data_IF_386896570838
#
_entry.id   IF_386896570838
#
_cell.length_a   1.000
_cell.length_b   1.000
_cell.length_c   1.000
_cell.angle_alpha   90.00
_cell.angle_beta   90.00
_cell.angle_gamma   90.00
#
_symmetry.space_group_name_H-M   'P 1'
#
loop_
_entity.id
_entity.type
_entity.pdbx_description
1 polymer ?
#
# COMPACT_ATOMS: atom_id res chain seq x y z
N UNK A 1 -12.43 -21.80 -8.31
CA UNK A 1 -10.95 -21.88 -8.81
C UNK A 1 -10.61 -20.65 -7.48
N UNK A 2 -9.18 -21.36 -7.12
CA UNK A 2 -8.68 -20.35 -6.29
C UNK A 2 -7.06 -21.08 -6.00
N UNK A 3 -7.03 -21.27 -4.53
CA UNK A 3 -5.55 -21.88 -4.18
C UNK A 3 -5.17 -23.11 -5.23
N UNK A 4 -6.22 -23.70 -6.10
CA UNK A 4 -5.89 -24.92 -7.00
C UNK A 4 -5.03 -24.43 -8.15
N UNK A 5 -5.03 -23.08 -8.16
CA UNK A 5 -4.49 -22.30 -9.44
C UNK A 5 -2.87 -22.43 -8.83
N UNK A 6 -2.40 -22.38 -7.65
CA UNK A 6 -1.15 -22.55 -7.47
C UNK A 6 0.18 -23.45 -7.77
N UNK A 7 -0.91 -24.70 -8.52
CA UNK A 7 -0.24 -25.67 -9.33
C UNK A 7 0.45 -25.37 -10.38
N UNK A 8 -0.08 -23.90 -11.18
CA UNK A 8 0.77 -23.39 -12.12
C UNK A 8 2.25 -22.74 -11.86
N UNK A 9 2.80 -22.87 -10.41
CA UNK A 9 3.93 -22.08 -10.29
C UNK A 9 4.88 -23.72 -9.78
N UNK A 10 4.43 -24.73 -10.65
CA UNK A 10 5.36 -26.12 -10.82
C UNK A 10 4.89 -26.95 -9.74
N UNK A 11 5.40 -28.01 -10.01
CA UNK A 11 5.52 -28.90 -9.50
C UNK A 11 5.50 -29.53 -7.89
N UNK A 12 6.38 -28.59 -7.29
CA UNK A 12 7.15 -28.97 -6.58
C UNK A 12 6.40 -27.61 -5.54
N UNK A 13 5.26 -27.11 -5.94
CA UNK A 13 4.54 -25.86 -5.09
C UNK A 13 3.46 -26.42 -4.30
N UNK A 14 3.80 -26.11 -2.85
CA UNK A 14 2.62 -26.35 -1.83
C UNK A 14 2.90 -25.53 -0.86
N UNK A 15 1.50 -25.27 -0.18
CA UNK A 15 1.17 -24.51 1.25
C UNK A 15 1.78 -24.96 2.14
N UNK A 16 2.44 -24.01 3.14
CA UNK A 16 2.54 -24.57 3.93
C UNK A 16 2.13 -24.44 5.17
N UNK A 17 1.49 -22.70 5.87
CA UNK A 17 1.36 -22.83 7.03
C UNK A 17 0.47 -21.13 6.18
N UNK A 18 -0.64 -21.04 7.34
CA UNK A 18 -1.37 -19.56 6.92
C UNK A 18 -1.00 -18.65 7.20
N UNK A 19 -0.64 -17.15 7.19
CA UNK A 19 0.34 -16.31 8.05
C UNK A 19 -1.03 -15.64 8.14
N UNK A 20 -0.75 -14.92 9.38
CA UNK A 20 -1.19 -13.82 10.04
C UNK A 20 -1.08 -12.35 9.09
N UNK A 21 -2.02 -11.47 9.31
CA UNK A 21 -1.88 -10.51 8.70
C UNK A 21 -2.74 -9.57 7.58
N UNK A 22 -2.99 -10.80 6.58
CA UNK A 22 -3.98 -10.23 5.55
C UNK A 22 -5.42 -10.36 6.00
N UNK A 23 -5.68 -8.91 6.29
CA UNK A 23 -7.75 -8.63 6.63
C UNK A 23 -8.40 -8.75 5.52
N UNK A 24 -7.95 -8.20 4.23
CA UNK A 24 -8.47 -8.50 2.83
C UNK A 24 -7.83 -9.60 2.14
N UNK A 25 -6.77 -10.64 2.23
CA UNK A 25 -6.57 -11.45 2.06
C UNK A 25 -6.24 -12.58 2.60
N UNK A 26 -6.12 -14.55 2.10
CA UNK A 26 -6.31 -15.57 2.33
C UNK A 26 -4.25 -15.25 1.74
N UNK A 27 -3.71 -15.72 2.96
CA UNK A 27 -2.38 -15.55 2.80
C UNK A 27 -1.52 -16.84 3.46
N UNK A 28 -0.72 -17.35 2.62
CA UNK A 28 -0.26 -18.23 3.44
C UNK A 28 1.46 -17.89 2.90
N UNK A 29 2.39 -18.88 3.87
CA UNK A 29 3.29 -19.09 3.09
C UNK A 29 3.33 -20.69 2.08
N UNK A 30 4.21 -20.42 1.54
CA UNK A 30 4.14 -21.60 0.34
C UNK A 30 5.85 -21.74 0.03
N UNK A 31 5.79 -22.79 -0.42
CA UNK A 31 7.02 -23.27 -1.24
C UNK A 31 7.23 -23.18 -2.69
N UNK A 32 8.11 -23.02 -3.25
CA UNK A 32 7.97 -23.04 -4.70
C UNK A 32 9.68 -22.95 -4.77
N UNK A 33 10.08 -23.85 -5.66
CA UNK A 33 10.92 -24.32 -7.08
C UNK A 33 12.12 -24.34 -5.45
N UNK A 34 11.30 -25.06 -4.52
CA UNK A 34 12.03 -25.27 -2.74
C UNK A 34 12.51 -24.24 -1.96
N UNK A 35 12.27 -23.24 -2.55
CA UNK A 35 12.50 -22.00 -1.41
C UNK A 35 11.11 -21.48 -1.14
N UNK A 36 11.32 -20.86 0.30
CA UNK A 36 9.96 -20.28 0.99
C UNK A 36 9.56 -18.90 0.44
N UNK A 37 8.63 -18.65 -0.18
CA UNK A 37 7.82 -17.85 -0.61
C UNK A 37 6.22 -17.12 0.07
N UNK A 38 5.96 -16.36 -0.34
CA UNK A 38 4.00 -15.94 0.41
C UNK A 38 3.46 -15.92 -0.76
N UNK A 39 2.34 -16.88 -0.48
CA UNK A 39 1.33 -16.99 -1.77
C UNK A 39 0.17 -16.20 -0.94
N UNK A 40 -0.56 -15.61 -1.67
CA UNK A 40 -1.93 -14.81 -1.52
C UNK A 40 -2.99 -14.46 -2.51
N UNK A 41 -4.17 -15.09 -2.17
CA UNK A 41 -5.53 -15.20 -2.60
C UNK A 41 -6.53 -13.80 -2.36
N UNK A 42 -6.54 -13.42 -3.36
CA UNK A 42 -7.78 -12.13 -3.29
C UNK A 42 -9.01 -12.48 -4.23
N UNK A 43 -9.67 -11.60 -3.76
CA UNK A 43 -10.80 -10.73 -4.80
C UNK A 43 -10.36 -9.80 -5.68
N UNK A 44 -9.54 -9.23 -5.92
CA UNK A 44 -9.01 -8.13 -6.91
C UNK A 44 -8.80 -8.87 -8.40
N UNK A 45 -9.59 -7.87 -9.24
CA UNK A 45 -9.42 -7.88 -10.56
C UNK A 45 -8.14 -7.91 -11.39
N UNK A 46 -7.53 -8.82 -12.66
CA UNK A 46 -6.83 -8.66 -13.40
C UNK A 46 -5.98 -7.98 -13.40
N UNK A 47 -6.58 -6.40 -13.98
CA UNK A 47 -6.38 -5.27 -14.16
C UNK A 47 -5.03 -4.81 -12.64
N UNK A 48 -6.09 -4.95 -11.79
CA UNK A 48 -5.42 -4.44 -10.53
C UNK A 48 -4.22 -4.88 -10.11
N UNK A 49 -4.52 -6.69 -10.12
CA UNK A 49 -3.22 -7.32 -10.33
C UNK A 49 -1.89 -7.00 -11.17
N UNK A 50 -2.13 -6.66 -12.16
CA UNK A 50 -0.99 -6.62 -12.90
C UNK A 50 -0.61 -5.49 -12.87
N UNK A 51 -1.55 -4.37 -12.32
CA UNK A 51 -0.67 -3.06 -12.23
C UNK A 51 0.22 -3.33 -11.11
N UNK A 52 -0.55 -3.66 -9.79
CA UNK A 52 0.36 -4.59 -8.54
C UNK A 52 1.64 -4.69 -9.09
N UNK A 53 2.15 -5.88 -9.80
CA UNK A 53 2.98 -7.23 -9.81
C UNK A 53 3.46 -6.41 -10.93
N UNK A 54 3.33 -5.32 -11.86
CA UNK A 54 4.17 -4.64 -12.73
C UNK A 54 5.07 -3.39 -12.18
N UNK A 55 4.32 -2.78 -10.90
CA UNK A 55 5.02 -2.13 -9.62
C UNK A 55 5.92 -2.84 -9.57
N UNK A 56 6.12 -3.60 -8.37
CA UNK A 56 6.77 -4.28 -7.34
C UNK A 56 7.83 -5.02 -8.25
N UNK A 57 7.49 -5.34 -9.73
CA UNK A 57 9.31 -5.59 -10.68
C UNK A 57 9.20 -4.24 -11.36
N UNK A 58 8.96 -2.85 -11.32
CA UNK A 58 9.61 -1.82 -11.68
C UNK A 58 10.24 -1.45 -10.37
N UNK A 59 10.06 -1.70 -9.02
CA UNK A 59 10.64 -1.43 -7.91
C UNK A 59 12.12 -2.49 -7.60
N UNK A 60 11.70 -3.18 -7.83
CA UNK A 60 12.94 -4.04 -7.81
C UNK A 60 14.09 -4.30 -8.88
N UNK A 61 13.93 -3.88 -10.07
CA UNK A 61 14.66 -3.30 -11.25
C UNK A 61 15.31 -2.40 -10.69
N UNK A 62 14.50 -0.83 -10.49
CA UNK A 62 15.31 0.06 -9.28
C UNK A 62 15.87 0.03 -8.08
N UNK A 63 15.99 -0.89 -7.81
CA UNK A 63 16.75 -1.41 -6.41
C UNK A 63 16.20 -1.08 -5.27
N UNK A 64 14.72 -1.08 -5.07
CA UNK A 64 14.04 -0.88 -3.91
C UNK A 64 13.55 -2.24 -3.28
N UNK A 65 14.00 -2.82 -2.30
CA UNK A 65 13.43 -3.83 -1.86
C UNK A 65 11.59 -4.38 -1.07
N UNK A 66 11.60 -4.65 -2.16
CA UNK A 66 9.60 -5.28 -2.67
C UNK A 66 9.53 -7.55 -2.56
N UNK A 67 8.41 -7.74 -2.05
CA UNK A 67 8.27 -8.86 -2.27
C UNK A 67 7.71 -8.74 -3.89
N UNK A 68 8.89 -9.62 -4.52
CA UNK A 68 8.75 -9.59 -5.90
C UNK A 68 7.90 -10.71 -6.36
N UNK A 69 7.20 -10.81 -7.26
CA UNK A 69 6.07 -11.60 -8.11
C UNK A 69 7.48 -12.68 -8.33
N UNK A 70 6.63 -14.31 -8.03
CA UNK A 70 7.48 -15.30 -8.74
C UNK A 70 6.47 -15.82 -9.81
N UNK A 71 6.82 -15.51 -11.36
CA UNK A 71 6.21 -16.36 -12.43
C UNK A 71 5.70 -17.67 -11.93
N UNK A 72 4.02 -17.92 -12.92
CA UNK A 72 4.14 -18.97 -13.08
C UNK A 72 4.82 -20.26 -14.05
N UNK A 73 4.78 -21.28 -14.62
CA UNK A 73 5.81 -22.02 -15.53
C UNK A 73 5.42 -21.32 -16.65
N UNK A 74 4.30 -20.72 -16.99
CA UNK A 74 4.57 -19.98 -18.31
C UNK A 74 4.43 -18.67 -18.45
N UNK A 75 4.87 -18.14 -17.09
CA UNK A 75 5.72 -16.40 -17.16
C UNK A 75 4.90 -15.77 -16.86
N UNK A 76 3.46 -16.41 -16.17
CA UNK A 76 2.14 -15.32 -15.54
C UNK A 76 2.54 -14.61 -14.66
N UNK A 77 2.38 -13.57 -13.98
CA UNK A 77 2.44 -12.98 -12.57
C UNK A 77 1.60 -13.41 -11.55
N UNK A 78 0.78 -13.80 -12.08
CA UNK A 78 -1.13 -14.15 -11.22
C UNK A 78 -1.67 -14.83 -11.91
N UNK A 79 -2.70 -16.12 -11.29
CA UNK A 79 -3.52 -16.65 -11.73
C UNK A 79 -4.70 -17.34 -10.92
N UNK A 80 -5.90 -17.35 -11.49
CA UNK A 80 -7.61 -17.05 -10.70
C UNK A 80 -7.12 -16.58 -9.18
N UNK A 81 -6.47 -14.79 -9.22
CA UNK A 81 -6.17 -14.26 -8.13
C UNK A 81 -5.50 -14.58 -7.05
N UNK A 82 -4.83 -15.14 -7.30
CA UNK A 82 -3.45 -15.96 -6.64
C UNK A 82 -2.35 -15.48 -7.13
N UNK A 83 -1.77 -14.73 -6.66
CA UNK A 83 -0.70 -14.26 -6.49
C UNK A 83 0.82 -14.75 -5.55
N UNK A 84 2.34 -15.48 -6.35
CA UNK A 84 2.82 -16.03 -5.42
C UNK A 84 4.12 -14.78 -5.49
N UNK A 85 4.43 -14.51 -4.39
CA UNK A 85 5.92 -13.35 -4.03
C UNK A 85 7.18 -13.96 -3.03
N UNK A 86 7.96 -13.18 -3.81
CA UNK A 86 9.48 -13.72 -2.53
C UNK A 86 9.15 -13.17 -1.41
N UNK A 87 9.69 -14.60 -0.59
CA UNK A 87 9.53 -14.58 1.57
C UNK A 87 10.57 -12.78 1.59
N UNK A 88 10.21 -11.73 2.31
CA UNK A 88 10.90 -10.91 2.93
C UNK A 88 10.97 -11.14 4.38
N UNK A 89 12.78 -11.01 4.55
CA UNK A 89 13.03 -11.54 5.90
C UNK A 89 13.07 -9.95 6.34
N UNK A 90 13.44 -10.16 7.95
CA UNK A 90 13.49 -8.74 8.72
C UNK A 90 12.60 -8.55 9.43
N UNK A 91 12.46 -7.90 10.48
CA UNK A 91 11.56 -7.01 12.29
C UNK A 91 10.83 -6.02 11.43
N UNK A 92 9.76 -5.40 12.16
CA UNK A 92 9.92 -3.87 12.06
C UNK A 92 10.64 -3.07 12.23
N UNK A 93 10.82 -1.65 12.30
CA UNK A 93 11.42 -0.50 12.89
C UNK A 93 11.25 -0.36 14.07
N UNK A 94 11.98 -0.18 15.10
CA UNK A 94 12.24 -0.18 16.41
C UNK A 94 12.89 1.09 16.89
N UNK A 95 13.52 1.40 15.87
CA UNK A 95 14.31 3.06 16.63
C UNK A 95 13.64 4.29 15.74
N UNK A 96 13.87 5.67 16.18
CA UNK A 96 13.76 7.01 15.31
C UNK A 96 14.66 7.21 14.42
N UNK A 97 15.96 6.17 14.20
CA UNK A 97 16.90 6.03 12.91
C UNK A 97 16.39 4.82 12.24
N UNK A 98 15.81 3.82 12.58
CA UNK A 98 14.81 3.20 11.21
C UNK A 98 13.81 3.80 10.89
N UNK A 99 13.24 4.50 11.46
CA UNK A 99 12.32 5.15 10.37
C UNK A 99 12.42 6.39 9.61
N UNK A 100 13.69 7.12 9.95
CA UNK A 100 14.34 7.79 8.81
C UNK A 100 14.68 6.67 8.56
N UNK A 101 14.99 5.95 7.82
CA UNK A 101 15.89 4.65 6.80
C UNK A 101 14.59 4.43 5.83
N UNK A 102 13.01 4.33 6.84
CA UNK A 102 11.77 3.65 6.28
C UNK A 102 11.61 4.79 4.95
N UNK A 103 11.47 6.32 6.00
CA UNK A 103 11.17 8.10 5.02
C UNK A 103 12.65 7.77 4.15
N UNK A 104 13.73 7.63 3.96
CA UNK A 104 14.71 7.85 2.76
C UNK A 104 14.13 6.49 1.52
N UNK A 105 13.47 5.73 2.43
CA UNK A 105 13.09 4.98 1.08
C UNK A 105 12.02 5.01 0.51
N UNK A 106 10.58 5.68 1.23
CA UNK A 106 9.99 5.90 0.49
C UNK A 106 10.09 7.39 -0.39
N UNK A 107 11.09 8.55 -0.12
CA UNK A 107 11.31 9.57 -0.84
C UNK A 107 11.52 8.38 -2.12
N UNK A 108 12.61 7.51 -1.92
CA UNK A 108 12.74 6.74 -3.17
C UNK A 108 12.01 6.30 -4.25
N UNK A 109 10.89 5.44 -3.34
CA UNK A 109 9.31 5.08 -4.30
C UNK A 109 9.34 6.30 -5.21
N UNK A 110 8.86 7.31 -4.46
CA UNK A 110 8.04 8.50 -4.65
C UNK A 110 8.75 8.88 -6.41
N UNK A 111 9.98 8.90 -6.12
CA UNK A 111 10.78 9.40 -7.18
C UNK A 111 10.79 8.64 -8.37
N UNK A 112 10.88 7.21 -8.26
CA UNK A 112 11.20 6.20 -9.46
C UNK A 112 9.28 5.75 -9.48
N UNK A 113 8.52 6.74 -9.31
CA UNK A 113 6.94 6.09 -10.06
C UNK A 113 6.46 7.69 -10.26
N UNK A 114 7.17 8.56 -10.53
CA UNK A 114 6.84 9.75 -11.06
C UNK A 114 6.03 9.10 -12.49
N UNK A 115 4.63 9.87 -12.99
CA UNK A 115 4.27 9.51 -13.84
C UNK A 115 3.97 7.97 -14.07
N UNK A 116 3.82 7.21 -13.06
CA UNK A 116 3.47 6.25 -13.27
C UNK A 116 1.51 6.24 -13.50
N UNK A 117 0.97 5.08 -14.33
CA UNK A 117 -0.45 5.29 -14.47
C UNK A 117 -0.98 4.89 -13.28
N UNK A 118 -2.39 5.57 -13.39
CA UNK A 118 -3.44 5.51 -11.78
C UNK A 118 -3.62 3.46 -11.53
N UNK A 119 -3.68 2.68 -10.39
CA UNK A 119 -4.05 1.48 -10.31
C UNK A 119 -5.73 1.85 -11.07
N UNK A 120 -6.17 0.45 -11.50
CA UNK A 120 -7.69 0.82 -11.98
C UNK A 120 -8.87 0.82 -11.19
N UNK A 121 -9.39 1.67 -11.19
CA UNK A 121 -10.93 1.97 -10.08
C UNK A 121 -10.36 2.92 -9.39
N UNK A 122 -9.01 3.38 -8.78
CA UNK A 122 -8.73 3.76 -7.90
C UNK A 122 -8.57 5.01 -8.24
N UNK A 123 -8.87 6.12 -7.29
CA UNK A 123 -8.98 7.88 -7.40
C UNK A 123 -8.15 8.47 -6.40
N UNK A 124 -7.58 9.44 -6.05
CA UNK A 124 -6.35 10.21 -5.51
C UNK A 124 -7.35 10.76 -4.78
N UNK A 125 -6.87 11.29 -3.60
CA UNK A 125 -7.42 12.59 -2.95
C UNK A 125 -7.97 13.37 -3.46
N UNK A 126 -7.15 13.86 -4.64
CA UNK A 126 -7.28 15.05 -5.22
C UNK A 126 -8.77 14.81 -6.53
N UNK A 127 -8.41 13.82 -6.88
CA UNK A 127 -10.03 13.46 -7.90
C UNK A 127 -10.90 13.39 -6.66
N UNK A 128 -11.23 12.77 -5.62
CA UNK A 128 -12.17 12.83 -4.55
C UNK A 128 -12.57 13.77 -4.41
N UNK A 129 -11.99 14.98 -4.91
CA UNK A 129 -12.50 16.52 -4.33
C UNK A 129 -13.69 16.46 -5.10
N UNK A 130 -14.06 15.77 -6.46
CA UNK A 130 -15.09 16.09 -7.42
C UNK A 130 -15.52 14.71 -7.58
N UNK A 131 -15.20 13.33 -7.27
CA UNK A 131 -15.50 11.67 -7.45
C UNK A 131 -15.95 11.93 -5.56
N UNK A 132 -17.65 11.13 -5.61
CA UNK A 132 -17.79 10.07 -4.88
C UNK A 132 -17.83 9.10 -4.19
N UNK A 133 -17.08 8.58 -5.61
CA UNK A 133 -16.40 7.43 -5.44
C UNK A 133 -14.70 6.49 -5.97
N UNK A 134 -14.45 5.97 -5.25
CA UNK A 134 -13.05 4.93 -5.84
C UNK A 134 -13.21 3.65 -5.33
N UNK A 135 -12.46 2.38 -5.84
CA UNK A 135 -12.30 1.31 -5.39
C UNK A 135 -12.63 1.13 -4.18
N UNK A 136 -11.90 1.62 -3.41
CA UNK A 136 -12.14 1.21 -1.33
C UNK A 136 -13.28 2.37 -0.68
N UNK A 137 -13.24 3.63 -1.65
CA UNK A 137 -13.73 4.92 -0.93
C UNK A 137 -15.16 5.39 -1.62
N UNK A 138 -16.31 5.14 -0.76
CA UNK A 138 -17.85 5.42 -0.84
C UNK A 138 -18.21 6.61 -0.07
N UNK A 139 -17.62 8.23 -0.31
CA UNK A 139 -17.96 9.40 0.12
C UNK A 139 -19.70 8.98 0.61
N UNK A 140 -20.27 8.55 -0.32
CA UNK A 140 -21.80 8.94 0.00
C UNK A 140 -21.81 8.19 1.32
N UNK A 141 -21.28 7.05 1.56
CA UNK A 141 -21.66 6.57 2.84
C UNK A 141 -21.39 7.12 3.80
N UNK A 142 -20.17 8.33 3.76
CA UNK A 142 -19.82 9.22 5.16
C UNK A 142 -20.72 9.75 5.68
N UNK A 143 -21.15 10.66 6.72
CA UNK A 143 -22.05 11.84 7.12
C UNK A 143 -21.40 12.90 6.20
N UNK A 144 -22.65 14.10 5.77
CA UNK A 144 -21.88 15.32 4.95
C UNK A 144 -20.91 16.08 5.23
N UNK A 145 -20.98 16.28 6.71
CA UNK A 145 -19.97 17.17 7.81
C UNK A 145 -18.46 16.71 7.49
N UNK A 146 -18.27 15.05 7.71
CA UNK A 146 -17.06 14.15 7.56
C UNK A 146 -16.50 14.15 5.86
N UNK A 147 -17.61 14.02 4.82
CA UNK A 147 -17.14 14.46 3.69
C UNK A 147 -16.70 15.93 3.33
N UNK A 148 -17.56 16.88 3.83
CA UNK A 148 -16.44 18.25 4.18
C UNK A 148 -15.23 18.47 4.16
N UNK A 149 -15.05 18.03 5.30
CA UNK A 149 -13.90 18.02 6.57
C UNK A 149 -12.99 17.37 5.32
N UNK A 150 -12.60 15.66 5.19
CA UNK A 150 -12.08 15.06 4.13
C UNK A 150 -11.76 16.04 3.00
N UNK A 151 -12.88 16.85 2.21
CA UNK A 151 -12.24 17.70 0.82
C UNK A 151 -11.72 18.68 1.17
N UNK A 152 -11.64 19.41 2.41
CA UNK A 152 -11.04 20.34 2.68
C UNK A 152 -9.62 19.99 2.82
N UNK A 153 -9.42 18.85 3.55
CA UNK A 153 -8.37 18.38 4.31
C UNK A 153 -7.23 18.58 2.95
N UNK A 154 -7.43 17.74 1.71
CA UNK A 154 -7.49 17.02 0.68
C UNK A 154 -7.23 18.22 -0.71
N UNK A 155 -8.07 19.73 -0.45
CA UNK A 155 -7.99 20.68 -1.28
C UNK A 155 -6.59 21.23 -1.60
N UNK A 156 -5.66 21.34 -0.02
CA UNK A 156 -4.75 21.52 0.52
C UNK A 156 -3.17 21.13 -0.78
N UNK A 157 -3.86 19.68 -1.00
CA UNK A 157 -2.90 18.90 -1.90
C UNK A 157 -2.97 19.56 -3.04
N UNK A 158 -3.53 20.02 -3.83
CA UNK A 158 -4.12 20.56 -5.00
C UNK A 158 -2.84 20.84 -5.73
N UNK A 159 -2.28 20.92 -7.04
CA UNK A 159 -1.10 21.36 -7.46
C UNK A 159 -0.20 20.44 -7.60
N UNK A 160 0.08 20.07 -5.81
CA UNK A 160 1.49 18.97 -5.92
C UNK A 160 1.48 17.61 -7.31
N UNK A 161 3.00 17.59 -6.89
CA UNK A 161 3.19 15.84 -7.76
C UNK A 161 2.67 15.04 -7.51
N UNK A 162 1.79 13.94 -8.26
CA UNK A 162 2.00 13.06 -7.77
C UNK A 162 2.53 11.68 -8.11
N UNK A 163 2.89 10.46 -7.69
CA UNK A 163 3.49 9.37 -7.63
C UNK A 163 3.12 7.83 -6.77
N UNK A 164 3.35 6.78 -7.24
CA UNK A 164 2.80 6.10 -6.10
C UNK A 164 3.29 5.84 -5.03
N UNK A 165 1.73 5.63 -4.27
CA UNK A 165 2.20 6.00 -2.67
C UNK A 165 1.94 4.73 -2.21
N UNK A 166 2.31 3.99 -0.63
CA UNK A 166 2.16 2.44 -0.58
C UNK A 166 0.51 2.55 0.26
N UNK A 167 0.63 3.83 0.91
CA UNK A 167 -1.03 3.71 1.16
C UNK A 167 -1.21 3.70 3.25
N UNK A 168 -0.21 2.50 3.31
CA UNK A 168 -0.20 2.40 4.65
C UNK A 168 1.35 2.55 5.06
N UNK A 169 2.63 3.22 5.26
CA UNK A 169 3.72 2.73 5.24
C UNK A 169 3.98 2.84 6.97
N UNK A 170 3.00 3.88 7.44
CA UNK A 170 2.94 4.23 9.04
C UNK A 170 3.07 3.02 9.83
N UNK A 171 2.23 1.78 9.31
CA UNK A 171 1.91 0.69 9.97
C UNK A 171 3.08 -0.53 10.12
N UNK A 172 4.13 -0.34 11.24
CA UNK A 172 5.45 -1.21 11.52
C UNK A 172 5.28 -2.62 10.68
N UNK A 173 4.00 -3.40 10.96
CA UNK A 173 4.10 -4.45 10.09
C UNK A 173 4.36 -5.06 9.01
N UNK A 174 4.09 -3.60 7.92
CA UNK A 174 4.09 -3.34 6.78
C UNK A 174 5.51 -3.21 6.32
N UNK A 175 6.62 -3.14 7.38
CA UNK A 175 8.16 -2.90 6.59
C UNK A 175 8.77 -4.42 7.35
N UNK A 176 9.61 -4.55 6.43
CA UNK A 176 10.74 -5.46 7.34
C UNK A 176 12.72 -5.04 7.02
N UNK A 177 13.15 -5.02 8.00
CA UNK A 177 13.97 -3.97 8.08
C UNK A 177 15.04 -5.51 8.44
N UNK A 178 16.47 -5.28 7.77
CA UNK A 178 17.57 -5.67 8.85
C UNK A 178 18.66 -4.25 8.75
N UNK A 179 19.41 -4.67 8.71
CA UNK A 179 21.09 -4.05 9.01
C UNK A 179 20.92 -3.21 8.12
N UNK A 180 21.04 -4.18 6.42
CA UNK A 180 21.15 -3.62 5.15
C UNK A 180 20.06 -3.13 4.50
N UNK A 181 18.94 -3.31 4.44
CA UNK A 181 18.19 -3.00 3.47
C UNK A 181 16.23 -2.65 4.87
N UNK A 182 15.92 -1.80 3.83
CA UNK A 182 14.21 -2.11 4.73
C UNK A 182 13.83 -1.73 3.35
N UNK A 183 12.33 -2.92 3.76
CA UNK A 183 11.49 -3.53 2.48
C UNK A 183 9.96 -2.85 3.07
N UNK A 184 9.38 -3.13 1.96
CA UNK A 184 7.99 -2.49 2.11
C UNK A 184 7.32 -3.71 1.54
N UNK A 185 6.10 -4.11 2.58
CA UNK A 185 5.36 -5.77 2.09
C UNK A 185 3.83 -4.87 2.36
N UNK A 186 2.91 -5.66 1.75
CA UNK A 186 1.26 -5.79 1.62
C UNK A 186 1.11 -3.94 1.24
N UNK A 187 1.06 -4.01 -0.15
CA UNK A 187 0.88 -2.92 -1.42
C UNK A 187 -0.57 -2.86 -2.04
N UNK A 188 -1.69 -3.98 -0.95
CA UNK A 188 -2.64 -3.57 -1.35
C UNK A 188 -3.58 -2.27 -1.17
N UNK A 189 -3.10 -1.43 -0.49
CA UNK A 189 -3.53 -0.05 -0.48
C UNK A 189 -2.61 0.98 -1.20
N UNK A 190 -1.39 0.47 -1.95
CA UNK A 190 -1.01 1.54 -2.96
C UNK A 190 -1.93 2.00 -4.48
N UNK A 191 -1.71 3.40 -4.38
CA UNK A 191 -2.18 3.75 -5.72
C UNK A 191 -1.70 4.90 -6.01
N UNK A 192 -2.12 5.60 -6.88
CA UNK A 192 -1.10 7.16 -7.41
C UNK A 192 -1.69 7.89 -6.99
N UNK A 193 -1.19 8.63 -5.67
CA UNK A 193 -1.53 10.04 -5.70
C UNK A 193 -0.22 10.96 -5.07
N UNK A 194 -0.40 12.15 -3.70
CA UNK A 194 0.37 13.04 -3.06
C UNK A 194 1.52 12.29 -2.33
N UNK A 195 2.38 12.23 -2.33
CA UNK A 195 3.44 11.39 -1.78
C UNK A 195 3.67 12.33 -0.32
N UNK A 196 3.06 13.13 0.02
CA UNK A 196 2.74 13.34 1.50
C UNK A 196 1.73 12.59 2.32
N UNK A 197 0.75 12.10 1.59
CA UNK A 197 0.05 10.68 2.66
C UNK A 197 0.91 9.52 3.13
N UNK A 198 2.14 9.25 2.45
CA UNK A 198 2.85 8.50 3.04
C UNK A 198 4.03 8.71 4.05
N UNK A 199 4.35 9.86 4.04
CA UNK A 199 5.13 10.80 4.87
C UNK A 199 5.32 10.77 6.12
N UNK A 200 4.02 11.13 6.81
CA UNK A 200 3.38 11.32 8.08
C UNK A 200 3.75 10.20 8.93
N UNK A 201 5.40 9.87 9.42
CA UNK A 201 5.69 9.06 10.03
C UNK A 201 5.92 9.09 11.47
N UNK A 202 6.30 7.90 12.29
CA UNK A 202 6.86 7.84 13.64
C UNK A 202 7.74 8.87 13.92
N UNK A 203 8.01 9.67 15.01
CA UNK A 203 9.01 10.95 15.20
C UNK A 203 9.52 11.75 14.01
N UNK A 204 8.53 12.13 13.20
CA UNK A 204 8.63 12.67 11.88
C UNK A 204 9.41 12.52 11.36
N UNK A 205 9.67 11.23 10.68
CA UNK A 205 11.05 10.81 10.25
C UNK A 205 11.26 11.29 8.91
N UNK A 206 10.55 11.85 8.21
CA UNK A 206 10.76 12.25 6.86
C UNK A 206 10.85 14.22 7.14
N UNK A 207 11.04 14.35 8.07
CA UNK A 207 11.64 15.59 8.25
C UNK A 207 10.80 16.85 7.89
N UNK A 208 9.17 16.76 7.73
CA UNK A 208 8.43 17.65 7.16
C UNK A 208 8.43 19.09 8.22
N UNK A 209 8.25 20.51 7.95
CA UNK A 209 8.36 21.54 8.75
C UNK A 209 7.24 21.25 9.68
N UNK A 210 6.58 22.22 10.39
CA UNK A 210 5.45 22.08 10.90
C UNK A 210 4.27 22.00 10.18
N UNK A 211 4.19 23.36 9.22
CA UNK A 211 3.41 23.52 8.15
C UNK A 211 2.91 22.19 7.47
N UNK A 212 4.06 21.57 6.62
CA UNK A 212 4.12 20.78 6.05
C UNK A 212 3.67 19.19 6.78
N UNK A 213 4.14 18.98 7.80
CA UNK A 213 3.19 18.15 8.50
C UNK A 213 1.86 18.23 9.09
N UNK A 214 1.60 19.51 9.37
CA UNK A 214 0.31 19.60 9.66
C UNK A 214 -0.75 18.97 8.26
N UNK A 215 -0.68 19.69 7.29
CA UNK A 215 -0.82 19.41 6.10
C UNK A 215 -1.01 18.24 5.43
N UNK A 216 0.19 17.26 5.48
CA UNK A 216 -0.05 16.13 5.38
C UNK A 216 -0.90 14.91 6.17
N UNK A 217 -0.43 15.16 7.86
CA UNK A 217 -1.47 14.80 9.04
C UNK A 217 -2.85 14.90 8.97
N UNK A 218 -2.87 15.81 8.14
CA UNK A 218 -4.51 16.26 8.10
C UNK A 218 -5.50 15.45 6.70
N UNK A 219 -4.57 15.68 5.68
CA UNK A 219 -4.91 14.68 4.51
C UNK A 219 -4.98 12.93 4.58
N UNK A 220 -3.69 12.66 5.55
CA UNK A 220 -3.48 11.41 6.17
C UNK A 220 -4.83 10.70 6.93
N UNK A 221 -5.06 11.66 7.90
CA UNK A 221 -6.11 11.51 8.22
C UNK A 221 -7.84 10.94 7.85
N UNK A 222 -7.77 11.64 7.19
CA UNK A 222 -8.75 12.21 5.81
C UNK A 222 -8.78 10.77 4.93
N UNK A 223 -7.99 10.41 4.53
CA UNK A 223 -8.02 9.03 3.75
C UNK A 223 -7.97 8.31 4.75
N UNK A 224 -7.09 8.08 5.46
CA UNK A 224 -7.56 6.90 6.61
C UNK A 224 -9.25 6.77 7.09
N UNK A 225 -9.60 7.97 7.03
CA UNK A 225 -11.21 7.87 7.34
C UNK A 225 -11.99 7.55 6.81
N UNK A 226 -11.26 7.89 5.28
CA UNK A 226 -12.21 7.87 4.02
C UNK A 226 -12.26 5.82 3.75
N UNK A 227 -11.21 5.55 3.53
CA UNK A 227 -11.13 4.15 3.24
C UNK A 227 -11.12 3.25 3.58
N UNK A 228 -11.18 3.63 5.32
CA UNK A 228 -11.41 2.23 6.22
C UNK A 228 -13.52 2.54 6.78
N UNK A 229 -14.19 3.58 6.00
CA UNK A 229 -15.27 4.02 6.17
C UNK A 229 -16.43 2.87 6.95
N UNK A 230 -17.00 3.13 8.08
CA UNK A 230 -17.51 2.01 8.94
C UNK A 230 -16.74 0.98 9.71
N UNK A 231 -15.51 1.27 10.08
CA UNK A 231 -14.92 1.03 11.18
C UNK A 231 -15.26 2.09 12.29
N UNK A 232 -14.65 1.64 13.55
CA UNK A 232 -14.66 2.45 14.63
C UNK A 232 -13.05 3.68 14.37
N UNK A 233 -12.07 2.53 13.61
CA UNK A 233 -10.85 2.89 13.44
C UNK A 233 -10.88 4.53 12.53
N UNK A 234 -12.43 4.35 11.24
CA UNK A 234 -12.40 5.62 10.24
C UNK A 234 -12.98 6.52 11.01
N UNK A 235 -14.05 6.28 12.35
CA UNK A 235 -14.33 7.30 13.53
C UNK A 235 -13.23 8.00 13.93
N UNK A 236 -12.54 7.33 14.65
CA UNK A 236 -11.35 8.02 15.06
C UNK A 236 -10.63 9.15 14.53
N UNK A 237 -10.16 8.76 12.99
CA UNK A 237 -9.42 9.00 12.21
C UNK A 237 -10.30 10.37 11.66
N UNK A 238 -11.72 10.24 11.41
CA UNK A 238 -12.50 11.45 11.02
C UNK A 238 -12.49 12.56 11.91
N UNK A 239 -12.43 11.98 13.52
CA UNK A 239 -12.49 12.83 14.85
C UNK A 239 -10.85 14.06 14.68
N UNK A 240 -9.61 12.87 14.03
CA UNK A 240 -8.49 13.85 13.92
C UNK A 240 -8.54 15.39 12.93
N UNK A 241 -9.26 15.07 12.00
CA UNK A 241 -9.42 16.10 10.91
C UNK A 241 -9.97 17.32 11.13
N UNK A 242 -9.48 18.67 10.64
CA UNK A 242 -10.10 19.83 11.27
C UNK A 242 -11.61 20.03 10.98
N UNK A 243 -12.53 20.50 11.44
CA UNK A 243 -14.10 20.99 11.41
C UNK A 243 -13.64 22.16 9.76
N UNK A 244 -15.01 22.14 9.41
CA UNK A 244 -14.85 23.07 8.04
C UNK A 244 -15.99 24.02 8.67
#
# INVERSE_FOLDING_TARGET
MGWEALEQWGADVARIEPLAGGVANDVWSVRVNRRLAVGRLGATSDPDLAWETGLLQHLDREGLTVPVPIPTADGRLFADGVVVMSYVEGGPPQTAADWRRVADTLHRLHRVTRGWPQRPGWRSSTDLLHAETGTKIDLGAMPPEGVARCRAAWARLVGRQTCVVHGNPANPGNIRMTAGRVALIDWDESHVDVPDLDLVLRHNAAGLDDAAHDVAAQASAAWEAAVCWGDAYAVKRLADVRAV
#
